data_IF_281188753929
#
_entry.id   IF_281188753929
#
_cell.length_a   1.000
_cell.length_b   1.000
_cell.length_c   1.000
_cell.angle_alpha   90.00
_cell.angle_beta   90.00
_cell.angle_gamma   90.00
#
_symmetry.space_group_name_H-M   'P 1'
#
loop_
_entity.id
_entity.type
_entity.pdbx_description
1 polymer ?
#
# COMPACT_ATOMS: atom_id res chain seq x y z
N UNK A 1 8.54 11.76 -6.48
CA UNK A 1 8.56 10.30 -6.86
C UNK A 1 7.68 9.63 -6.21
N UNK A 2 7.17 9.12 -7.11
CA UNK A 2 5.84 7.75 -6.14
C UNK A 2 6.60 6.55 -5.78
N UNK A 3 6.13 6.81 -4.54
CA UNK A 3 6.36 5.49 -3.58
C UNK A 3 5.69 4.24 -4.48
N UNK A 4 6.65 3.35 -4.28
CA UNK A 4 5.97 1.64 -5.13
C UNK A 4 6.56 1.08 -3.55
N UNK A 5 5.40 -0.07 -3.84
CA UNK A 5 5.49 -1.04 -2.55
C UNK A 5 5.26 -2.81 -3.32
N UNK A 6 6.05 -3.32 -2.46
CA UNK A 6 5.70 -5.13 -2.96
C UNK A 6 4.26 -5.16 -2.46
N UNK A 7 3.32 -4.92 -3.35
CA UNK A 7 1.66 -5.70 -3.04
C UNK A 7 1.41 -6.50 -3.29
N UNK A 8 1.37 -7.21 -1.63
CA UNK A 8 0.82 -8.67 -1.42
C UNK A 8 -0.55 -9.16 -1.80
N UNK A 9 -1.27 -8.54 -2.80
CA UNK A 9 -2.47 -9.17 -3.23
C UNK A 9 -2.55 -9.10 -4.73
N UNK A 10 -1.06 -8.26 -5.57
CA UNK A 10 -0.72 -8.30 -6.99
C UNK A 10 0.22 -9.49 -7.21
N UNK A 11 0.66 -9.60 -5.99
CA UNK A 11 2.46 -10.22 -6.22
C UNK A 11 3.67 -9.68 -7.17
N UNK A 12 3.27 -8.37 -6.92
CA UNK A 12 4.18 -7.42 -8.05
C UNK A 12 4.35 -5.73 -7.16
N UNK A 13 5.35 -5.34 -7.79
CA UNK A 13 5.75 -4.04 -7.35
C UNK A 13 4.99 -3.02 -7.97
N UNK A 14 3.76 -2.50 -7.12
CA UNK A 14 2.63 -1.57 -7.66
C UNK A 14 3.28 -0.01 -6.66
N UNK A 15 2.46 0.49 -7.37
CA UNK A 15 2.24 2.01 -6.72
C UNK A 15 2.01 2.18 -5.11
N UNK A 16 2.15 2.55 -3.82
CA UNK A 16 1.49 2.34 -2.93
C UNK A 16 0.59 3.92 -2.69
N UNK A 17 -0.24 3.31 -2.00
CA UNK A 17 -1.38 4.55 -1.51
C UNK A 17 -0.50 5.85 -0.95
N UNK A 18 -1.17 7.12 -1.39
CA UNK A 18 -0.94 8.26 -1.06
C UNK A 18 -0.73 8.58 0.71
N UNK A 19 -1.71 7.95 1.23
CA UNK A 19 -1.63 8.43 2.76
C UNK A 19 -2.59 6.90 3.80
N UNK A 20 -1.97 6.26 4.48
CA UNK A 20 -2.79 5.27 5.12
C UNK A 20 -4.12 5.67 5.26
N UNK A 21 -5.15 4.31 4.48
CA UNK A 21 -6.73 4.76 4.40
C UNK A 21 -7.28 4.44 6.06
N UNK A 22 -6.62 4.29 6.61
CA UNK A 22 -7.24 3.97 8.27
C UNK A 22 -6.13 4.96 9.66
N UNK A 23 -6.44 5.24 10.65
CA UNK A 23 -5.45 5.29 11.62
C UNK A 23 -5.37 4.24 12.35
N UNK A 24 -4.04 4.41 12.84
CA UNK A 24 -3.36 2.96 13.52
C UNK A 24 -2.38 2.13 13.14
N UNK A 25 -2.23 0.99 13.66
CA UNK A 25 -1.62 -0.38 13.47
C UNK A 25 -1.83 -0.60 11.95
N UNK A 26 -3.19 -1.11 11.85
CA UNK A 26 -3.99 -1.38 10.73
C UNK A 26 -3.87 -0.74 9.24
N UNK A 27 -3.53 0.49 9.52
CA UNK A 27 -3.65 1.63 8.20
C UNK A 27 -2.00 1.54 8.00
N UNK A 28 -1.69 1.93 8.80
CA UNK A 28 -0.03 1.45 8.44
C UNK A 28 0.36 0.19 7.84
N UNK A 29 0.33 -0.76 7.92
CA UNK A 29 0.41 -2.49 7.47
C UNK A 29 -0.02 -2.46 6.03
N UNK A 30 -1.97 -1.55 6.00
CA UNK A 30 -2.08 -1.37 4.56
C UNK A 30 -1.48 -0.98 3.22
N UNK A 31 -1.15 0.31 4.46
CA UNK A 31 -0.65 1.28 3.68
C UNK A 31 1.08 0.80 2.88
N UNK A 32 1.63 0.35 3.56
CA UNK A 32 3.16 -0.99 3.23
C UNK A 32 2.87 -1.90 2.54
N UNK A 33 2.08 -2.83 2.85
CA UNK A 33 1.84 -3.82 1.68
C UNK A 33 0.89 -3.64 0.93
N UNK A 34 0.20 -2.53 0.29
CA UNK A 34 -0.81 -2.94 -0.93
C UNK A 34 -0.52 -1.99 -1.74
N UNK A 35 -0.65 -1.76 -2.54
CA UNK A 35 -0.88 -0.72 -3.91
C UNK A 35 -2.05 -0.02 -3.60
N UNK A 36 -2.29 0.80 -4.26
CA UNK A 36 -3.00 1.28 -4.80
C UNK A 36 -3.82 0.96 -6.17
N UNK A 37 -3.58 0.21 -6.30
CA UNK A 37 -3.98 -0.45 -7.76
C UNK A 37 -4.95 -1.67 -7.21
N UNK A 38 -4.47 -2.17 -6.06
CA UNK A 38 -5.23 -3.64 -5.03
C UNK A 38 -6.00 -3.44 -3.84
N UNK A 39 -5.92 -1.27 -3.56
CA UNK A 39 -7.25 -1.34 -2.26
C UNK A 39 -7.95 -0.01 -2.74
#
# INVERSE_FOLDING_TARGET
MTRMVNCVLLGKEAEGLDRPPYPGELGKRIFENVSKEAW
#
